data_IF_564997152391
#
_entry.id   IF_564997152391
#
_cell.length_a   1.000
_cell.length_b   1.000
_cell.length_c   1.000
_cell.angle_alpha   90.00
_cell.angle_beta   90.00
_cell.angle_gamma   90.00
#
_symmetry.space_group_name_H-M   'P 1'
#
loop_
_entity.id
_entity.type
_entity.pdbx_description
1 polymer ?
#
# COMPACT_ATOMS: atom_id res chain seq x y z
N UNK A 1 12.52 -20.80 2.04
CA UNK A 1 11.58 -20.06 2.69
C UNK A 1 11.16 -18.90 1.62
N UNK A 2 9.90 -18.86 2.29
CA UNK A 2 9.13 -17.62 0.97
C UNK A 2 8.63 -16.53 1.73
N UNK A 3 9.35 -14.72 1.73
CA UNK A 3 8.78 -14.20 2.40
C UNK A 3 7.82 -12.69 1.28
N UNK A 4 6.99 -12.80 1.79
CA UNK A 4 6.10 -11.44 1.11
C UNK A 4 5.75 -9.65 1.84
N UNK A 5 5.78 -9.33 1.09
CA UNK A 5 5.51 -8.01 1.89
C UNK A 5 5.56 -6.86 0.39
N UNK A 6 4.62 -5.78 0.70
CA UNK A 6 4.23 -4.64 -0.38
C UNK A 6 4.99 -3.88 0.29
N UNK A 7 5.60 -2.81 -1.51
CA UNK A 7 6.15 -1.67 -1.30
C UNK A 7 4.94 -1.07 -2.33
N UNK A 8 4.47 -0.26 -0.75
CA UNK A 8 3.18 1.11 -1.37
C UNK A 8 3.61 1.79 -2.57
N UNK A 9 5.12 2.31 -2.84
CA UNK A 9 5.05 3.42 -3.62
C UNK A 9 4.42 3.82 -4.76
N UNK A 10 4.18 2.73 -5.56
CA UNK A 10 3.38 2.64 -6.92
C UNK A 10 1.48 2.83 -6.33
N UNK A 11 1.35 2.83 -5.00
CA UNK A 11 -0.15 2.62 -4.92
C UNK A 11 -1.04 3.71 -4.94
N UNK A 12 -2.11 3.67 -5.71
CA UNK A 12 -2.97 5.02 -5.71
C UNK A 12 -4.21 4.48 -7.02
N UNK A 13 -4.72 5.73 -7.17
CA UNK A 13 -6.12 5.49 -8.01
C UNK A 13 -5.33 5.35 -9.95
N UNK A 14 -6.16 4.88 -10.78
CA UNK A 14 -5.20 5.03 -12.08
C UNK A 14 -5.47 6.26 -12.50
N UNK A 15 -6.48 7.38 -12.43
CA UNK A 15 -6.52 8.57 -12.45
C UNK A 15 -6.24 9.54 -11.72
N UNK A 16 -5.14 9.04 -11.12
CA UNK A 16 -4.92 9.99 -10.04
C UNK A 16 -5.02 11.53 -9.97
N UNK A 17 -5.26 12.21 -9.25
CA UNK A 17 -4.73 14.21 -9.14
C UNK A 17 -4.25 14.38 -8.32
N UNK A 18 -3.80 15.44 -7.76
CA UNK A 18 -3.03 15.94 -6.85
C UNK A 18 -3.73 15.63 -5.64
N UNK A 19 -5.41 15.46 -5.37
CA UNK A 19 -6.29 15.35 -4.22
C UNK A 19 -6.07 13.95 -3.50
N UNK A 20 -6.19 13.35 -4.77
CA UNK A 20 -6.23 11.58 -4.23
C UNK A 20 -4.59 11.22 -3.91
N UNK A 21 -3.71 12.00 -4.67
CA UNK A 21 -2.33 11.42 -4.62
C UNK A 21 -2.07 11.91 -2.95
N UNK A 22 -2.59 13.31 -2.73
CA UNK A 22 -2.36 13.48 -1.10
C UNK A 22 -2.87 12.85 -0.40
N UNK A 23 -4.14 12.18 -0.42
CA UNK A 23 -4.60 11.46 0.01
C UNK A 23 -3.50 9.86 0.24
N UNK A 24 -3.08 9.82 -0.84
CA UNK A 24 -2.08 8.41 -0.37
C UNK A 24 -0.59 8.37 0.54
N UNK A 25 0.04 9.63 0.12
CA UNK A 25 1.13 10.15 0.96
C UNK A 25 0.52 10.56 2.69
N UNK A 26 -1.31 11.02 2.96
CA UNK A 26 -0.94 10.99 4.28
C UNK A 26 -1.12 10.14 5.13
N UNK A 27 -1.65 8.69 4.41
CA UNK A 27 -2.02 8.03 4.55
C UNK A 27 -1.01 6.83 5.10
N UNK A 28 0.06 6.79 4.03
CA UNK A 28 1.48 6.46 4.08
C UNK A 28 2.40 7.24 5.02
N UNK A 29 2.43 8.33 5.58
CA UNK A 29 3.16 8.72 6.56
C UNK A 29 2.38 8.59 7.64
N UNK A 30 1.37 8.48 7.70
CA UNK A 30 0.54 8.43 9.06
C UNK A 30 0.97 6.75 9.27
N UNK A 31 1.19 5.46 8.64
CA UNK A 31 1.72 4.47 8.79
C UNK A 31 3.01 4.26 8.99
N UNK A 32 4.05 5.19 8.50
CA UNK A 32 5.31 5.55 9.09
C UNK A 32 5.98 5.63 10.36
N UNK A 33 4.93 6.76 10.89
CA UNK A 33 4.88 7.56 12.20
C UNK A 33 3.87 6.01 12.99
N UNK A 34 3.46 5.75 13.04
CA UNK A 34 2.85 4.30 14.07
C UNK A 34 3.94 3.26 14.05
N UNK A 35 5.86 3.15 12.65
CA UNK A 35 6.32 2.10 13.16
C UNK A 35 5.57 1.39 12.15
N UNK A 36 5.16 1.53 10.94
CA UNK A 36 5.16 0.56 9.98
C UNK A 36 6.33 0.96 9.13
N UNK A 37 6.58 0.28 8.29
CA UNK A 37 7.82 0.72 7.40
C UNK A 37 6.99 0.07 5.97
N UNK A 38 6.33 1.31 5.29
CA UNK A 38 5.16 1.57 3.81
C UNK A 38 6.14 0.64 2.57
N UNK A 39 7.82 0.52 2.98
CA UNK A 39 8.42 0.16 1.52
C UNK A 39 9.37 -0.61 1.92
N UNK A 40 9.04 -1.66 2.98
CA UNK A 40 9.45 -3.04 3.43
C UNK A 40 9.86 -3.66 2.25
N UNK A 41 8.78 -4.25 1.34
CA UNK A 41 8.72 -5.19 0.47
C UNK A 41 9.84 -5.31 -0.86
N UNK A 42 10.36 -3.98 -0.94
CA UNK A 42 11.83 -3.62 -1.40
C UNK A 42 13.19 -4.16 -0.95
N UNK A 43 13.51 -4.37 0.77
CA UNK A 43 13.77 -4.47 1.53
C UNK A 43 14.43 -6.22 1.78
N UNK A 44 12.70 -6.60 1.59
CA UNK A 44 12.68 -8.25 1.92
C UNK A 44 13.90 -9.46 1.40
N UNK A 45 14.13 -8.81 -0.41
CA UNK A 45 15.68 -9.80 -0.76
C UNK A 45 16.68 -9.77 0.07
N UNK A 46 17.39 -8.42 0.39
CA UNK A 46 18.54 -7.98 1.00
C UNK A 46 18.39 -8.33 2.75
N UNK A 47 17.00 -8.42 2.93
CA UNK A 47 17.27 -8.70 4.67
C UNK A 47 17.08 -10.22 4.91
N UNK A 48 16.48 -11.22 3.76
CA UNK A 48 16.67 -12.07 3.53
C UNK A 48 18.16 -13.33 3.75
N UNK A 49 18.92 -12.50 2.57
CA UNK A 49 20.13 -12.75 2.44
C UNK A 49 21.35 -12.35 3.52
N UNK A 50 21.13 -11.31 4.32
CA UNK A 50 22.02 -10.78 5.69
C UNK A 50 21.15 -11.63 6.61
N UNK A 51 19.78 -12.37 6.75
CA UNK A 51 19.86 -13.49 7.45
C UNK A 51 20.57 -14.96 7.36
N UNK A 52 21.40 -14.89 6.22
CA UNK A 52 22.12 -15.96 6.26
C UNK A 52 21.34 -17.01 4.73
N UNK A 53 20.23 -16.89 4.24
CA UNK A 53 19.85 -17.52 3.70
C UNK A 53 20.78 -17.53 1.86
N UNK A 54 20.53 -18.40 1.22
CA UNK A 54 21.52 -18.67 -0.24
C UNK A 54 20.36 -18.75 -1.42
N UNK A 55 20.73 -18.43 -2.18
CA UNK A 55 20.30 -17.86 -3.34
C UNK A 55 19.03 -17.51 -3.46
N UNK A 56 18.76 -15.81 -2.55
CA UNK A 56 17.95 -15.26 -2.42
C UNK A 56 17.90 -14.37 -3.87
N UNK A 57 16.41 -15.03 -4.18
CA UNK A 57 16.02 -13.87 -4.91
C UNK A 57 14.48 -13.35 -4.92
N UNK A 58 14.23 -12.32 -5.76
CA UNK A 58 12.94 -11.34 -5.29
C UNK A 58 12.01 -11.73 -6.92
N UNK A 59 10.71 -11.61 -6.73
CA UNK A 59 9.24 -11.44 -7.79
C UNK A 59 8.66 -10.49 -7.09
N UNK A 60 8.34 -9.46 -7.72
CA UNK A 60 7.20 -8.62 -7.78
C UNK A 60 6.08 -8.44 -8.91
N UNK A 61 4.77 -8.21 -8.19
CA UNK A 61 3.65 -8.34 -8.77
C UNK A 61 3.01 -6.79 -8.38
N UNK A 62 2.88 -6.45 -9.57
CA UNK A 62 1.64 -4.99 -9.57
C UNK A 62 0.52 -5.25 -10.34
N UNK A 63 -0.82 -4.70 -10.15
CA UNK A 63 -1.93 -5.17 -10.95
C UNK A 63 -2.76 -4.29 -10.82
N UNK A 64 -3.59 -3.40 -11.95
CA UNK A 64 -4.58 -2.93 -11.97
C UNK A 64 -5.90 -3.15 -11.46
N UNK A 65 -6.33 -3.01 -10.91
CA UNK A 65 -7.97 -3.76 -10.03
C UNK A 65 -9.14 -2.43 -9.73
N UNK A 66 -10.09 -3.06 -10.40
CA UNK A 66 -11.25 -2.49 -10.17
C UNK A 66 -12.19 -3.17 -8.87
N UNK A 67 -13.44 -2.20 -8.66
CA UNK A 67 -14.37 -2.26 -7.57
C UNK A 67 -14.86 -4.17 -7.77
N UNK A 68 -14.99 -4.44 -9.16
CA UNK A 68 -15.41 -5.97 -8.89
C UNK A 68 -14.29 -6.56 -8.55
N UNK A 69 -12.82 -6.70 -8.79
CA UNK A 69 -11.93 -7.43 -8.62
C UNK A 69 -12.10 -8.49 -7.27
N UNK A 70 -11.25 -9.23 -6.95
CA UNK A 70 -11.01 -9.55 -5.71
C UNK A 70 -9.54 -9.06 -4.91
N UNK A 71 -10.06 -8.60 -4.12
CA UNK A 71 -9.12 -7.94 -3.38
C UNK A 71 -9.15 -6.55 -3.30
N UNK A 72 -10.21 -5.98 -3.74
CA UNK A 72 -9.89 -4.07 -3.75
C UNK A 72 -10.71 -3.61 -2.75
N UNK A 73 -11.55 -4.71 -1.79
CA UNK A 73 -12.26 -4.26 -0.74
C UNK A 73 -11.26 -4.30 0.59
N UNK A 74 -9.99 -4.60 0.41
CA UNK A 74 -9.00 -5.10 1.34
C UNK A 74 -8.64 -3.63 1.44
N UNK A 75 -8.41 -2.66 0.17
CA UNK A 75 -7.94 -1.23 0.29
C UNK A 75 -8.58 -0.07 0.87
N UNK A 76 -10.32 -0.40 0.73
CA UNK A 76 -11.26 0.25 1.03
C UNK A 76 -11.41 0.27 1.95
N UNK A 77 -11.50 -1.12 2.81
CA UNK A 77 -11.31 -1.57 4.07
C UNK A 77 -10.54 -0.34 4.54
N UNK A 78 -9.58 -0.68 4.17
CA UNK A 78 -7.93 -0.60 4.79
C UNK A 78 -8.49 1.19 5.17
N UNK A 79 -8.34 2.00 3.62
CA UNK A 79 -8.53 3.22 3.94
C UNK A 79 -9.75 3.77 5.25
N UNK A 80 -10.95 2.64 4.97
CA UNK A 80 -12.01 3.74 6.19
C UNK A 80 -11.61 3.20 7.79
N UNK A 81 -10.80 1.83 7.65
CA UNK A 81 -10.42 1.94 9.07
C UNK A 81 -9.08 3.10 9.41
N UNK A 82 -8.18 3.23 8.58
CA UNK A 82 -7.41 4.70 8.87
C UNK A 82 -7.95 5.76 8.77
N UNK A 83 -8.68 6.24 7.96
CA UNK A 83 -9.44 7.41 7.29
C UNK A 83 -9.73 8.66 9.00
N UNK A 84 -9.88 8.12 10.15
CA UNK A 84 -10.58 8.87 11.28
C UNK A 84 -9.12 9.12 11.92
N UNK A 85 -8.19 8.16 11.90
CA UNK A 85 -7.02 8.80 12.42
C UNK A 85 -5.94 9.10 11.82
N UNK A 86 -6.21 9.35 10.27
CA UNK A 86 -5.15 10.09 9.83
C UNK A 86 -5.81 11.61 9.86
N UNK A 87 -6.89 12.22 9.84
CA UNK A 87 -7.70 13.23 10.13
C UNK A 87 -7.36 13.89 11.24
N UNK A 88 -7.48 12.87 12.02
CA UNK A 88 -6.86 13.28 13.94
C UNK A 88 -5.43 13.49 14.07
N UNK A 89 -4.74 13.17 13.40
CA UNK A 89 -2.93 13.53 13.19
C UNK A 89 -2.64 14.61 12.46
N UNK A 90 -3.95 15.14 12.17
CA UNK A 90 -3.39 16.79 11.12
C UNK A 90 -3.27 16.34 9.52
N UNK A 91 -2.87 14.62 9.13
CA UNK A 91 -2.20 14.78 8.12
C UNK A 91 -3.41 14.70 6.63
N UNK A 92 -4.33 14.67 6.63
CA UNK A 92 -5.28 15.02 6.07
C UNK A 92 -6.37 15.78 6.48
N UNK A 93 -6.93 16.49 5.37
CA UNK A 93 -8.48 17.26 5.94
C UNK A 93 -9.92 16.48 6.02
N UNK A 94 -10.25 16.48 6.37
CA UNK A 94 -12.05 15.82 6.63
C UNK A 94 -12.46 15.79 5.36
N UNK A 95 -12.88 17.00 4.94
CA UNK A 95 -13.40 17.08 3.36
C UNK A 95 -12.37 16.21 2.26
N UNK A 96 -11.32 16.39 2.96
CA UNK A 96 -10.05 15.08 1.65
C UNK A 96 -10.40 13.71 1.62
N UNK A 97 -10.61 13.24 3.00
CA UNK A 97 -11.15 12.24 3.36
C UNK A 97 -12.25 11.52 2.89
N UNK A 98 -13.09 12.43 3.04
CA UNK A 98 -14.71 12.11 2.95
C UNK A 98 -14.48 11.51 1.08
N UNK A 99 -13.94 12.84 0.33
CA UNK A 99 -13.92 12.70 -1.06
C UNK A 99 -13.16 11.59 -1.40
N UNK A 100 -12.04 10.80 -0.54
CA UNK A 100 -11.51 9.50 -0.74
C UNK A 100 -12.33 8.18 -0.88
N UNK A 101 -13.39 8.16 0.57
CA UNK A 101 -14.12 7.37 1.02
C UNK A 101 -15.17 7.30 -0.44
N UNK A 102 -15.75 8.58 -1.04
CA UNK A 102 -16.71 8.20 -1.93
C UNK A 102 -16.48 7.47 -3.46
N UNK A 103 -14.54 8.02 -3.41
CA UNK A 103 -14.29 7.10 -4.69
C UNK A 103 -13.92 5.49 -5.02
N UNK A 104 -13.37 5.37 -3.68
CA UNK A 104 -13.77 4.05 -3.34
C UNK A 104 -15.18 3.38 -3.11
N UNK A 105 -16.01 3.99 -2.91
CA UNK A 105 -17.95 3.28 -3.36
C UNK A 105 -17.85 3.80 -4.20
N UNK A 106 -17.58 4.42 -5.02
CA UNK A 106 -17.43 4.60 -6.85
C UNK A 106 -17.02 3.09 -7.56
N UNK A 107 -17.98 3.22 -9.24
CA UNK A 107 -16.83 2.10 -10.37
C UNK A 107 -15.32 2.76 -10.13
N UNK A 108 -14.48 2.29 -9.70
CA UNK A 108 -12.76 3.21 -10.12
C UNK A 108 -11.67 2.14 -9.99
N UNK A 109 -10.84 2.64 -10.66
CA UNK A 109 -9.47 1.68 -10.68
C UNK A 109 -8.45 2.00 -9.86
N UNK A 110 -7.80 1.48 -8.89
CA UNK A 110 -6.25 1.06 -8.16
C UNK A 110 -5.36 0.26 -8.98
N UNK A 111 -4.28 1.04 -9.27
CA UNK A 111 -3.08 0.65 -8.98
C UNK A 111 -2.16 -0.33 -7.88
N UNK A 112 -2.21 -1.82 -7.31
CA UNK A 112 -1.91 -2.17 -5.86
C UNK A 112 -0.61 -1.87 -5.92
N UNK A 113 -0.03 -1.43 -4.59
CA UNK A 113 1.54 -1.91 -4.08
C UNK A 113 2.10 -2.99 -4.91
N UNK A 114 3.35 -2.94 -4.67
CA UNK A 114 3.79 -4.45 -5.25
C UNK A 114 4.18 -4.99 -4.51
N UNK A 115 3.58 -6.09 -4.84
CA UNK A 115 4.08 -7.32 -3.58
C UNK A 115 5.21 -7.89 -3.99
N UNK A 116 6.14 -7.87 -2.80
CA UNK A 116 7.55 -8.42 -3.42
C UNK A 116 7.49 -9.77 -2.71
N UNK A 117 8.15 -10.81 -3.16
CA UNK A 117 8.19 -12.19 -2.78
C UNK A 117 9.39 -12.18 -2.91
N UNK A 118 10.23 -12.27 -1.71
CA UNK A 118 11.56 -12.81 -1.57
C UNK A 118 11.41 -14.32 -1.18
N UNK A 119 12.36 -15.02 -2.19
CA UNK A 119 12.41 -16.82 -2.10
C UNK A 119 13.87 -17.22 -1.68
N UNK A 120 14.51 -18.07 -0.82
CA UNK A 120 16.07 -18.55 -0.60
C UNK A 120 15.47 -19.58 0.23
N UNK A 121 16.80 -19.92 0.05
CA UNK A 121 17.28 -21.22 0.50
C UNK A 121 17.90 -21.14 1.96
N UNK A 122 17.51 -22.19 3.50
CA UNK A 122 17.93 -22.08 4.19
C UNK A 122 19.54 -23.15 3.80
#
# INVERSE_FOLDING_TARGET
MVIEDYDWTGFGFEDADPQSEHVTEAVLTFMAQAGFDPRYGRRVVADMAAAGLSDVRGEGRALVIDSHSPGFDFFRLSFESLRDAVVDAGLLSRADADAAAIRFAEDTRVLTPTMIAGIGRR
#
